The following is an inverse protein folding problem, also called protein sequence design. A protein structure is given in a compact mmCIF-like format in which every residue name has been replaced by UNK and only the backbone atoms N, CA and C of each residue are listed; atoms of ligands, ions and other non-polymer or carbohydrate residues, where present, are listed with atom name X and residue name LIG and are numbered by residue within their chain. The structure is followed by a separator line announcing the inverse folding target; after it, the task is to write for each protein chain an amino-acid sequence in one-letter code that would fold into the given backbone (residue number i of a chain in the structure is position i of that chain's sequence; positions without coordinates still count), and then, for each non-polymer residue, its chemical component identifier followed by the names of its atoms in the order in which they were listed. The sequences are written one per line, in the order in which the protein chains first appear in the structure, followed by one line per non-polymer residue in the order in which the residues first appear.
data_IF_535225381511
#
_entry.id   IF_535225381511
#
_cell.length_a   1.000
_cell.length_b   1.000
_cell.length_c   1.000
_cell.angle_alpha   90.00
_cell.angle_beta   90.00
_cell.angle_gamma   90.00
#
_symmetry.space_group_name_H-M   'P 1'
#
loop_
_entity.id
_entity.type
_entity.pdbx_description
1 polymer ?
#
# COMPACT_ATOMS: atom_id res chain seq x y z
N UNK A 1 23.43 -24.72 12.71
CA UNK A 1 22.14 -24.83 13.95
C UNK A 1 21.27 -25.03 13.31
N UNK A 2 20.54 -25.86 14.01
CA UNK A 2 19.82 -26.91 14.03
C UNK A 2 18.17 -25.96 14.04
N UNK A 3 17.24 -25.85 12.58
CA UNK A 3 15.97 -24.98 12.82
C UNK A 3 15.31 -25.18 13.96
N UNK A 4 14.94 -26.65 14.37
CA UNK A 4 14.01 -27.09 15.61
C UNK A 4 14.64 -25.99 16.59
N UNK A 5 16.08 -26.12 16.86
CA UNK A 5 15.94 -25.49 18.05
C UNK A 5 16.12 -24.05 18.14
N UNK A 6 16.34 -23.44 17.00
CA UNK A 6 15.61 -22.31 16.69
C UNK A 6 14.34 -22.04 16.78
N UNK A 7 13.57 -22.88 16.93
CA UNK A 7 12.17 -22.51 16.98
C UNK A 7 11.91 -22.56 18.54
N UNK A 8 12.28 -23.65 18.86
CA UNK A 8 12.43 -23.63 20.32
C UNK A 8 12.45 -22.47 21.56
N UNK A 9 13.85 -22.11 21.04
CA UNK A 9 14.68 -21.12 21.44
C UNK A 9 13.15 -19.44 21.40
N UNK A 10 12.98 -19.58 20.10
CA UNK A 10 12.10 -18.77 19.49
C UNK A 10 10.80 -18.20 20.61
N UNK A 11 10.80 -19.63 20.51
CA UNK A 11 8.94 -20.05 21.23
C UNK A 11 9.60 -19.39 22.81
N UNK A 12 10.14 -20.34 23.62
CA UNK A 12 10.72 -20.10 24.92
C UNK A 12 11.07 -18.33 25.23
N UNK A 13 11.74 -17.69 24.40
CA UNK A 13 12.35 -16.34 24.27
C UNK A 13 11.19 -15.36 24.46
N UNK A 14 9.89 -16.01 23.63
CA UNK A 14 8.69 -15.25 23.19
C UNK A 14 8.04 -14.85 24.55
N UNK A 15 7.81 -16.46 25.55
CA UNK A 15 7.28 -16.40 26.49
C UNK A 15 7.91 -15.62 27.87
N UNK A 16 9.25 -15.01 27.14
CA UNK A 16 9.85 -13.91 28.64
C UNK A 16 10.05 -12.53 28.09
N UNK A 17 9.24 -11.87 27.12
CA UNK A 17 8.74 -10.94 26.50
C UNK A 17 9.58 -10.61 25.54
N UNK A 18 10.67 -11.37 24.58
CA UNK A 18 11.35 -10.98 23.38
C UNK A 18 9.85 -10.94 22.08
N UNK A 19 10.09 -9.88 21.18
CA UNK A 19 8.70 -9.86 20.50
C UNK A 19 8.88 -10.60 18.75
N UNK A 20 9.97 -10.17 18.43
CA UNK A 20 11.05 -10.16 17.02
C UNK A 20 12.76 -11.10 16.93
N UNK A 21 12.07 -12.09 16.19
CA UNK A 21 13.13 -13.36 15.73
C UNK A 21 13.51 -13.08 14.71
N UNK A 22 15.31 -12.78 13.99
CA UNK A 22 15.70 -12.90 13.00
C UNK A 22 16.72 -13.78 13.19
N UNK A 23 16.81 -14.69 11.85
CA UNK A 23 17.76 -15.88 11.68
C UNK A 23 18.92 -15.26 11.04
N UNK A 24 20.13 -15.82 11.62
CA UNK A 24 21.56 -15.52 11.27
C UNK A 24 22.84 -16.71 11.06
N UNK A 25 23.57 -16.43 10.94
CA UNK A 25 24.53 -17.60 10.89
C UNK A 25 24.73 -18.05 12.02
N UNK A 26 24.36 -19.27 12.84
CA UNK A 26 24.91 -19.83 13.82
C UNK A 26 23.61 -19.90 14.75
N UNK A 27 22.68 -18.93 14.49
CA UNK A 27 21.36 -19.13 15.11
C UNK A 27 20.34 -17.95 15.04
N UNK A 28 19.81 -17.10 15.94
CA UNK A 28 18.97 -16.31 15.95
C UNK A 28 19.34 -14.83 16.68
N UNK A 29 19.04 -13.81 16.33
CA UNK A 29 18.88 -12.63 16.87
C UNK A 29 17.07 -12.35 17.52
N UNK A 30 17.23 -12.13 19.14
CA UNK A 30 15.72 -12.14 19.14
C UNK A 30 15.57 -10.65 19.89
N UNK A 31 14.73 -9.77 20.09
CA UNK A 31 14.74 -8.42 19.86
C UNK A 31 13.78 -8.31 21.18
N UNK A 32 14.30 -7.44 22.54
CA UNK A 32 13.08 -7.13 23.57
C UNK A 32 13.15 -5.76 24.08
N UNK A 33 11.83 -5.13 24.51
CA UNK A 33 12.22 -3.80 25.15
C UNK A 33 13.41 -3.54 26.13
N UNK A 34 14.02 -2.61 25.92
CA UNK A 34 15.06 -2.73 27.11
C UNK A 34 13.86 -2.79 28.93
N UNK A 35 13.35 -2.07 28.86
CA UNK A 35 11.89 -2.19 30.25
C UNK A 35 11.63 -3.32 30.11
N UNK A 36 11.35 -4.33 29.20
CA UNK A 36 11.21 -5.79 29.67
C UNK A 36 12.27 -7.08 29.83
N UNK A 37 13.43 -6.24 29.36
CA UNK A 37 14.23 -7.41 29.38
C UNK A 37 15.12 -7.62 30.85
N UNK A 38 14.53 -9.15 31.10
CA UNK A 38 14.66 -9.73 32.62
C UNK A 38 16.34 -10.56 31.82
N UNK A 39 17.83 -10.56 32.58
CA UNK A 39 18.21 -11.49 32.20
C UNK A 39 18.80 -12.46 33.71
N UNK A 40 17.78 -12.06 34.49
CA UNK A 40 17.62 -13.58 35.41
C UNK A 40 16.74 -14.58 34.74
N UNK A 41 15.87 -14.29 33.97
CA UNK A 41 14.55 -14.72 33.11
C UNK A 41 15.03 -15.94 31.95
N UNK A 42 16.13 -14.99 31.07
CA UNK A 42 16.80 -15.34 29.75
C UNK A 42 17.92 -16.42 30.63
N UNK A 43 19.12 -16.35 31.36
CA UNK A 43 19.38 -17.44 31.98
C UNK A 43 18.74 -19.01 32.35
N UNK A 44 17.96 -18.66 33.08
CA UNK A 44 17.02 -19.79 33.74
C UNK A 44 16.51 -19.76 32.39
N UNK A 45 16.25 -19.68 31.61
CA UNK A 45 15.27 -20.28 30.00
C UNK A 45 17.13 -21.10 29.34
N UNK A 46 17.67 -20.45 29.33
CA UNK A 46 19.25 -21.23 28.96
C UNK A 46 19.30 -22.29 29.26
N UNK A 47 19.48 -22.66 30.55
CA UNK A 47 20.36 -23.32 31.71
C UNK A 47 18.84 -24.48 31.31
N UNK A 48 17.54 -24.43 31.51
CA UNK A 48 16.28 -25.32 31.74
C UNK A 48 15.94 -25.18 30.24
N UNK A 49 17.06 -25.01 28.74
CA UNK A 49 16.24 -25.95 27.72
C UNK A 49 15.94 -27.09 27.55
N UNK A 50 15.03 -27.26 26.86
CA UNK A 50 14.21 -28.51 27.06
C UNK A 50 14.89 -30.15 26.42
N UNK A 51 15.66 -29.68 24.98
CA UNK A 51 16.70 -30.53 24.17
C UNK A 51 17.41 -31.01 24.47
N UNK A 52 18.18 -31.79 24.35
CA UNK A 52 19.02 -32.71 25.48
C UNK A 52 20.14 -32.17 24.37
N UNK A 53 21.22 -32.72 24.51
CA UNK A 53 22.54 -32.40 24.16
C UNK A 53 22.46 -31.13 22.92
N UNK A 54 21.74 -29.88 23.54
CA UNK A 54 22.19 -28.33 23.30
C UNK A 54 22.50 -27.78 24.01
N UNK A 55 23.38 -26.70 23.41
CA UNK A 55 24.60 -25.71 23.94
C UNK A 55 23.81 -24.65 23.57
N UNK A 56 23.64 -23.34 24.37
CA UNK A 56 23.12 -21.90 23.85
C UNK A 56 24.16 -20.89 24.35
N UNK A 57 24.37 -20.33 23.58
CA UNK A 57 25.45 -19.14 23.88
C UNK A 57 24.48 -18.05 23.43
N UNK A 58 24.38 -17.04 24.29
CA UNK A 58 24.13 -15.84 23.65
C UNK A 58 25.36 -14.53 23.81
N UNK A 59 24.81 -13.35 23.64
CA UNK A 59 25.44 -12.17 24.11
C UNK A 59 24.18 -11.04 23.46
N UNK A 60 24.03 -9.91 24.71
CA UNK A 60 23.21 -9.26 25.44
C UNK A 60 24.01 -8.06 24.42
N UNK A 61 23.62 -7.07 23.30
CA UNK A 61 23.78 -6.22 23.31
C UNK A 61 22.89 -5.35 22.77
N UNK A 62 22.70 -3.75 23.70
CA UNK A 62 21.96 -2.66 23.61
C UNK A 62 22.03 -2.19 21.94
N UNK A 63 20.66 -2.49 21.52
CA UNK A 63 20.25 -2.21 20.01
C UNK A 63 20.60 -0.38 19.53
N UNK A 64 21.24 -0.01 18.96
CA UNK A 64 21.11 1.20 18.92
C UNK A 64 19.89 2.02 18.26
N UNK A 65 19.49 2.93 19.09
CA UNK A 65 18.20 3.56 18.81
C UNK A 65 18.35 4.05 17.72
N UNK A 66 18.44 2.91 16.38
CA UNK A 66 17.96 3.71 15.28
C UNK A 66 16.85 3.52 14.74
N UNK A 67 16.33 4.42 14.28
CA UNK A 67 15.01 4.18 13.23
C UNK A 67 14.99 3.60 12.02
N UNK A 68 15.12 1.33 12.41
CA UNK A 68 15.25 0.97 11.36
C UNK A 68 14.31 1.57 9.97
N UNK A 69 13.39 2.07 10.68
CA UNK A 69 11.95 2.24 9.08
C UNK A 69 12.99 2.92 8.38
N UNK A 70 13.40 4.19 8.85
CA UNK A 70 14.34 5.23 8.00
C UNK A 70 15.50 4.91 7.39
N UNK A 71 15.98 4.08 8.10
CA UNK A 71 17.26 3.60 7.31
C UNK A 71 17.19 2.29 6.17
N UNK A 72 16.01 1.77 6.38
CA UNK A 72 15.44 1.05 5.23
C UNK A 72 14.96 2.03 4.37
N UNK A 73 14.14 3.26 4.76
CA UNK A 73 13.57 3.68 3.53
C UNK A 73 14.38 4.44 2.97
N UNK A 74 15.90 5.17 3.37
CA UNK A 74 16.79 5.32 2.92
C UNK A 74 17.62 4.21 2.05
N UNK A 75 17.50 3.22 2.25
CA UNK A 75 18.49 2.23 1.68
C UNK A 75 17.34 0.90 0.18
N UNK A 76 16.55 1.16 0.77
CA UNK A 76 15.77 0.38 -0.12
C UNK A 76 14.62 1.36 -0.89
N UNK A 77 14.34 2.35 -0.81
CA UNK A 77 13.19 3.03 -1.55
C UNK A 77 13.79 3.74 -2.27
N UNK A 78 13.66 3.84 -3.33
CA UNK A 78 14.26 4.51 -4.90
C UNK A 78 13.38 5.47 -5.52
N UNK A 79 13.47 6.37 -6.38
CA UNK A 79 12.36 7.38 -6.51
C UNK A 79 11.93 6.50 -7.75
N UNK A 80 10.99 6.30 -8.17
CA UNK A 80 9.96 6.00 -9.10
C UNK A 80 9.41 7.32 -10.06
N UNK A 81 10.00 6.35 -11.77
CA UNK A 81 9.60 7.27 -12.50
C UNK A 81 8.09 6.94 -13.39
N UNK A 82 7.64 7.79 -14.01
CA UNK A 82 6.05 6.85 -14.41
C UNK A 82 6.30 7.36 -15.62
N UNK A 83 6.21 7.05 -16.95
CA UNK A 83 5.97 7.54 -18.07
C UNK A 83 6.85 8.96 -18.48
N UNK A 84 8.08 9.56 -18.10
CA UNK A 84 8.78 10.93 -17.98
C UNK A 84 7.94 11.84 -17.76
N UNK A 85 6.72 11.59 -16.86
CA UNK A 85 5.97 12.71 -16.43
C UNK A 85 5.64 13.33 -14.73
N UNK A 86 5.75 12.01 -14.01
CA UNK A 86 5.39 11.79 -13.07
C UNK A 86 6.55 11.44 -12.14
N UNK A 87 7.54 12.06 -11.37
CA UNK A 87 8.34 11.12 -10.86
C UNK A 87 7.97 10.67 -8.91
N UNK A 88 7.88 9.97 -8.04
CA UNK A 88 7.26 9.65 -6.53
C UNK A 88 9.04 9.68 -6.18
N UNK A 89 9.10 9.73 -5.02
CA UNK A 89 10.10 9.89 -4.31
C UNK A 89 10.37 10.52 -2.79
N UNK A 90 11.01 10.52 -1.82
CA UNK A 90 10.97 10.57 -1.01
C UNK A 90 12.25 11.93 -0.22
N UNK A 91 12.13 13.01 0.72
CA UNK A 91 12.73 14.33 0.67
C UNK A 91 14.03 14.06 0.98
N UNK A 92 14.66 12.75 1.18
CA UNK A 92 16.09 12.53 1.44
C UNK A 92 16.61 12.08 0.02
N UNK A 93 15.84 11.91 -1.08
CA UNK A 93 16.31 11.98 -2.61
C UNK A 93 16.86 13.15 -3.05
N UNK A 94 17.90 13.51 -3.45
CA UNK A 94 18.46 14.64 -3.92
C UNK A 94 18.74 15.11 -5.41
N UNK A 95 18.68 13.93 -5.77
CA UNK A 95 18.95 13.61 -7.28
C UNK A 95 18.03 13.11 -8.27
N UNK A 96 16.91 13.78 -7.93
CA UNK A 96 15.58 13.25 -8.76
C UNK A 96 15.16 13.55 -10.19
N UNK A 97 14.72 12.99 -11.28
CA UNK A 97 14.40 13.48 -12.47
C UNK A 97 13.26 15.01 -12.28
N UNK A 98 13.56 15.69 -13.00
CA UNK A 98 12.83 16.65 -13.14
C UNK A 98 11.41 16.19 -14.21
N UNK A 99 10.21 16.09 -13.62
CA UNK A 99 9.13 15.53 -14.32
C UNK A 99 8.11 16.95 -13.78
N UNK A 100 6.93 16.64 -14.93
CA UNK A 100 5.51 17.27 -14.70
C UNK A 100 5.24 17.39 -13.76
N UNK A 101 5.27 16.64 -13.16
CA UNK A 101 4.69 16.33 -11.60
C UNK A 101 5.85 15.44 -10.83
N UNK A 102 5.53 16.43 -9.49
CA UNK A 102 6.96 15.61 -8.75
C UNK A 102 6.08 15.41 -7.25
N UNK A 103 5.80 13.75 -6.36
CA UNK A 103 5.03 13.43 -5.77
C UNK A 103 6.32 13.28 -4.59
N UNK A 104 6.07 14.02 -3.66
CA UNK A 104 6.95 13.90 -2.32
C UNK A 104 6.11 12.84 -1.53
N UNK A 105 6.56 11.39 -1.01
CA UNK A 105 6.22 10.71 0.20
C UNK A 105 6.81 10.34 1.21
N UNK A 106 6.44 10.40 2.14
CA UNK A 106 7.34 9.48 3.82
C UNK A 106 6.80 8.08 3.79
N UNK A 107 7.56 7.28 2.71
CA UNK A 107 6.65 5.42 2.97
C UNK A 107 5.98 5.54 4.13
N UNK A 108 6.78 4.95 5.22
CA UNK A 108 6.64 4.95 6.79
C UNK A 108 6.08 3.32 6.77
N UNK A 109 6.52 2.39 5.61
CA UNK A 109 5.68 1.23 5.67
C UNK A 109 4.48 1.08 5.24
N UNK A 110 3.66 2.03 4.73
CA UNK A 110 2.86 1.88 4.28
C UNK A 110 2.08 1.68 2.83
N UNK A 111 1.39 1.08 2.60
CA UNK A 111 0.87 0.25 1.38
C UNK A 111 0.58 1.65 0.51
N UNK A 112 1.23 1.68 -0.78
CA UNK A 112 1.00 2.56 -2.13
C UNK A 112 2.97 3.35 -2.29
N UNK A 113 3.41 2.85 -1.97
CA UNK A 113 4.87 3.59 -2.28
C UNK A 113 5.30 3.96 -3.57
N UNK A 114 4.03 3.28 -4.92
CA UNK A 114 3.95 3.34 -6.33
C UNK A 114 5.19 2.30 -7.06
N UNK A 115 5.79 1.34 -6.06
CA UNK A 115 6.11 0.19 -5.89
C UNK A 115 6.02 -0.42 -7.18
N UNK A 116 4.37 -0.42 -6.45
CA UNK A 116 4.09 -1.78 -7.04
C UNK A 116 3.20 -1.45 -8.81
N UNK A 117 3.27 -2.54 -9.36
CA UNK A 117 2.75 -1.79 -11.00
C UNK A 117 1.53 -2.08 -10.83
N UNK A 118 0.49 -2.09 -10.13
CA UNK A 118 -1.41 -1.47 -9.99
C UNK A 118 -1.15 0.22 -9.63
N UNK A 119 -0.07 0.63 -8.66
CA UNK A 119 -0.57 1.86 -8.74
C UNK A 119 0.42 2.61 -9.67
N UNK A 120 1.57 2.25 -10.40
CA UNK A 120 2.01 2.96 -11.62
C UNK A 120 1.36 2.89 -12.43
N UNK A 121 0.12 1.60 -12.84
CA UNK A 121 -0.81 1.88 -13.86
C UNK A 121 -1.49 2.92 -13.59
N UNK A 122 -2.15 2.80 -12.71
CA UNK A 122 -3.48 3.53 -12.23
C UNK A 122 -2.63 5.19 -12.34
N UNK A 123 -1.80 5.12 -11.76
CA UNK A 123 -0.76 6.96 -12.23
C UNK A 123 -0.73 7.02 -13.45
N UNK A 124 -0.17 6.03 -14.55
CA UNK A 124 -0.63 6.37 -15.85
C UNK A 124 -1.58 7.15 -16.50
N UNK A 125 -2.38 5.63 -16.13
CA UNK A 125 -3.97 6.23 -16.78
C UNK A 125 -4.58 7.46 -15.87
N UNK A 126 -3.96 8.32 -14.43
CA UNK A 126 -4.80 9.20 -14.19
C UNK A 126 -3.93 10.16 -14.81
N UNK A 127 -2.75 10.32 -15.61
CA UNK A 127 -1.89 11.16 -16.20
C UNK A 127 -2.30 11.82 -17.85
N UNK A 128 -3.36 10.73 -17.90
CA UNK A 128 -4.52 10.99 -18.90
C UNK A 128 -5.31 11.38 -18.98
N UNK A 129 -6.06 10.84 -17.81
CA UNK A 129 -7.47 11.14 -17.46
C UNK A 129 -7.79 12.81 -17.46
N UNK A 130 -9.12 13.30 -17.50
CA UNK A 130 -9.70 14.76 -17.55
C UNK A 130 -10.18 14.86 -16.12
N UNK A 131 -9.11 15.46 -15.34
CA UNK A 131 -9.45 15.56 -13.53
C UNK A 131 -9.79 16.80 -13.59
N UNK A 132 -9.78 18.09 -14.39
CA UNK A 132 -9.70 19.38 -14.13
C UNK A 132 -11.08 19.75 -13.60
N UNK A 133 -11.47 20.02 -12.00
CA UNK A 133 -12.65 20.38 -11.47
C UNK A 133 -13.65 19.20 -11.15
N UNK A 134 -12.86 17.76 -11.42
CA UNK A 134 -14.24 16.48 -10.70
C UNK A 134 -13.54 16.53 -9.60
N UNK A 135 -14.98 16.07 -9.22
CA UNK A 135 -14.90 15.22 -7.59
C UNK A 135 -14.66 13.73 -7.53
N UNK A 136 -12.67 13.62 -6.89
CA UNK A 136 -12.27 12.43 -6.45
C UNK A 136 -12.96 11.62 -5.53
N UNK A 137 -12.74 10.70 -5.46
CA UNK A 137 -12.45 8.99 -4.98
C UNK A 137 -11.70 8.26 -4.93
N UNK A 138 -10.48 8.81 -3.72
CA UNK A 138 -9.32 7.54 -3.31
C UNK A 138 -9.81 6.96 -2.29
N UNK A 139 -10.28 5.37 -2.65
CA UNK A 139 -10.57 4.20 -1.66
C UNK A 139 -9.97 3.41 -1.18
N UNK A 140 -9.19 2.97 0.04
CA UNK A 140 -7.96 2.52 0.46
C UNK A 140 -6.94 3.15 -0.14
N UNK A 141 -6.97 4.15 0.06
CA UNK A 141 -5.89 5.48 0.01
C UNK A 141 -4.75 5.28 0.51
N UNK A 142 -4.05 4.51 1.28
CA UNK A 142 -2.71 3.89 1.77
C UNK A 142 -1.47 5.32 2.25
N UNK A 143 -0.76 5.65 1.40
CA UNK A 143 -0.08 6.83 1.11
C UNK A 143 -0.70 7.68 0.71
N UNK A 144 -1.49 7.60 0.05
CA UNK A 144 -2.77 8.71 -0.96
C UNK A 144 -2.11 9.52 -1.85
N UNK A 145 -0.67 8.30 -2.31
CA UNK A 145 -0.14 8.99 -3.86
C UNK A 145 -1.35 9.31 -4.83
N UNK A 146 -1.83 8.83 -4.70
CA UNK A 146 -3.58 8.67 -6.06
C UNK A 146 -4.32 9.96 -6.18
N UNK A 147 -4.89 9.82 -5.36
CA UNK A 147 -5.02 11.20 -4.30
C UNK A 147 -4.43 12.88 -4.31
N UNK A 148 -3.16 12.50 -4.30
CA UNK A 148 -2.17 13.68 -4.25
C UNK A 148 -2.29 13.91 -5.81
N UNK A 149 -1.89 13.04 -6.85
CA UNK A 149 -1.75 13.14 -8.29
C UNK A 149 -3.13 13.57 -8.73
N UNK A 150 -4.07 13.31 -8.68
CA UNK A 150 -5.66 13.67 -9.02
C UNK A 150 -5.99 14.81 -8.27
N UNK A 151 -5.32 15.61 -7.07
CA UNK A 151 -5.42 16.94 -7.01
C UNK A 151 -4.20 17.93 -7.99
N UNK A 152 -3.02 17.11 -7.96
CA UNK A 152 -2.43 18.44 -8.68
C UNK A 152 -2.42 18.32 -10.68
N UNK A 153 -3.54 17.10 -10.83
CA UNK A 153 -3.98 17.32 -12.20
C UNK A 153 -5.43 18.23 -11.89
N UNK A 154 -5.42 18.95 -11.11
CA UNK A 154 -6.89 19.98 -10.80
C UNK A 154 -8.21 19.52 -10.11
N UNK A 155 -8.06 18.02 -9.77
CA UNK A 155 -9.41 17.51 -9.17
C UNK A 155 -9.49 18.29 -7.99
N UNK A 156 -10.91 18.51 -8.36
CA UNK A 156 -11.58 19.43 -6.84
C UNK A 156 -13.27 19.34 -6.61
N UNK A 157 -13.77 18.43 -5.08
CA UNK A 157 -12.70 18.45 -4.25
C UNK A 157 -12.02 17.14 -4.43
N UNK A 158 -11.07 16.53 -3.73
CA UNK A 158 -10.73 15.50 -3.09
C UNK A 158 -10.93 14.07 -2.25
N UNK A 159 -11.41 13.28 -2.30
CA UNK A 159 -11.46 12.45 -1.01
C UNK A 159 -10.78 11.19 -0.69
N UNK A 160 -9.96 10.66 0.57
CA UNK A 160 -9.35 9.97 0.08
C UNK A 160 -10.24 9.16 1.62
N UNK A 161 -10.08 7.53 1.64
CA UNK A 161 -10.64 7.06 2.52
C UNK A 161 -9.41 6.01 2.94
N UNK A 162 -9.25 5.40 3.90
CA UNK A 162 -8.54 4.17 4.43
C UNK A 162 -9.19 3.48 5.74
N UNK A 163 -9.34 2.29 5.99
CA UNK A 163 -9.84 1.57 7.23
C UNK A 163 -8.74 1.61 8.57
N UNK A 164 -7.61 1.59 8.04
CA UNK A 164 -6.06 1.63 8.74
C UNK A 164 -5.77 3.51 9.06
N UNK A 165 -5.86 3.77 10.75
CA UNK A 165 -5.67 4.66 11.01
C UNK A 165 -4.41 5.33 10.95
N UNK A 166 -3.47 4.10 10.48
CA UNK A 166 -1.85 4.64 10.73
C UNK A 166 -1.75 4.95 8.77
N UNK A 167 -2.37 4.76 7.90
CA UNK A 167 -2.50 4.74 6.69
C UNK A 167 -3.18 6.70 6.53
N UNK A 168 -3.91 6.96 7.40
CA UNK A 168 -4.94 8.06 7.29
C UNK A 168 -4.19 9.01 7.80
N UNK A 169 -3.02 8.74 9.00
CA UNK A 169 -1.76 9.65 9.42
C UNK A 169 -0.78 9.82 8.17
N UNK A 170 -0.26 8.95 8.34
CA UNK A 170 0.99 8.58 7.02
C UNK A 170 0.43 10.11 5.93
N UNK A 171 -1.11 9.73 4.98
CA UNK A 171 -1.67 10.52 3.92
C UNK A 171 -1.98 11.69 4.37
N UNK A 172 -2.33 11.90 5.29
CA UNK A 172 -1.91 13.24 5.87
C UNK A 172 -0.97 14.63 5.84
N UNK A 173 0.28 13.33 6.38
CA UNK A 173 1.60 13.92 6.33
C UNK A 173 2.19 14.12 4.90
N UNK A 174 1.85 13.07 3.86
CA UNK A 174 2.23 13.29 2.68
C UNK A 174 1.43 14.34 1.96
N UNK A 175 0.06 14.83 2.37
CA UNK A 175 -0.63 15.68 1.49
C UNK A 175 0.28 17.16 1.95
N UNK A 176 0.15 17.09 3.55
CA UNK A 176 0.56 18.51 3.94
C UNK A 176 2.46 18.28 2.75
N UNK A 177 3.42 18.02 2.84
CA UNK A 177 4.37 17.85 2.10
C UNK A 177 4.30 17.87 0.93
N UNK A 178 3.41 17.93 0.40
CA UNK A 178 2.91 18.19 -0.84
C UNK A 178 2.42 19.61 -1.15
N UNK A 179 2.19 20.30 -0.11
CA UNK A 179 1.33 21.43 -0.17
C UNK A 179 -0.10 21.65 -0.34
N UNK A 180 -1.20 20.47 -0.39
CA UNK A 180 -2.01 19.76 -1.13
C UNK A 180 -3.27 20.36 -0.04
N UNK A 181 -3.83 21.19 -0.10
CA UNK A 181 -5.20 21.95 0.55
C UNK A 181 -6.52 21.71 0.51
N UNK A 182 -7.03 20.90 -0.63
CA UNK A 182 -8.14 19.89 -1.03
C UNK A 182 -8.51 18.79 -0.66
N UNK A 183 -7.61 17.92 -0.31
CA UNK A 183 -8.07 16.45 -0.09
C UNK A 183 -8.80 16.56 1.10
N UNK A 184 -9.26 15.77 1.24
CA UNK A 184 -9.97 15.42 2.65
C UNK A 184 -9.95 14.15 3.56
N UNK A 185 -9.20 13.38 4.09
CA UNK A 185 -8.74 12.15 4.45
C UNK A 185 -9.69 11.67 5.69
N UNK A 186 -10.26 10.64 5.25
CA UNK A 186 -11.34 9.92 6.24
C UNK A 186 -10.75 8.78 6.87
N UNK A 187 -11.09 8.24 7.82
CA UNK A 187 -10.82 6.64 8.19
C UNK A 187 -12.17 6.23 8.32
N UNK A 188 -12.14 5.43 7.59
CA UNK A 188 -13.42 4.40 8.01
C UNK A 188 -13.35 3.47 6.13
N UNK A 189 -14.67 2.89 5.98
CA UNK A 189 -14.57 1.41 4.85
C UNK A 189 -16.11 2.23 4.08
N UNK A 190 -16.13 1.79 2.96
CA UNK A 190 -17.48 2.17 2.11
C UNK A 190 -18.72 2.52 2.82
N UNK A 191 -18.86 1.95 3.41
CA UNK A 191 -19.82 2.71 4.41
C UNK A 191 -20.17 4.05 4.82
N UNK A 192 -18.71 4.85 4.70
CA UNK A 192 -18.87 6.22 4.61
C UNK A 192 -19.55 6.81 3.27
N UNK A 193 -19.90 5.94 2.64
CA UNK A 193 -20.00 6.71 1.01
C UNK A 193 -21.48 6.64 1.19
N UNK A 194 -22.58 6.04 1.88
CA UNK A 194 -23.80 6.03 2.44
C UNK A 194 -24.71 7.65 2.28
N UNK A 195 -24.92 7.85 1.46
CA UNK A 195 -26.03 9.34 1.33
C UNK A 195 -24.85 10.32 0.73
N UNK A 196 -23.41 10.05 0.28
CA UNK A 196 -23.03 11.03 -0.12
C UNK A 196 -23.37 11.47 -1.29
N UNK A 197 -22.63 12.61 -2.06
CA UNK A 197 -23.30 13.26 -3.77
C UNK A 197 -21.91 12.46 -4.22
N UNK A 198 -22.59 12.27 -5.62
CA UNK A 198 -21.48 11.31 -6.21
C UNK A 198 -20.59 11.67 -6.60
N UNK A 199 -19.71 11.21 -7.02
CA UNK A 199 -18.28 11.62 -7.39
C UNK A 199 -18.11 11.62 -9.20
N UNK A 200 -17.68 12.05 -9.36
CA UNK A 200 -17.08 11.91 -10.86
C UNK A 200 -15.93 10.93 -11.30
N UNK A 201 -15.14 11.01 -10.49
CA UNK A 201 -13.91 10.06 -10.72
C UNK A 201 -13.82 9.11 -9.24
N UNK A 202 -13.82 7.53 -9.12
CA UNK A 202 -13.00 6.98 -8.11
C UNK A 202 -12.41 5.56 -8.45
N UNK A 203 -11.00 5.97 -7.46
CA UNK A 203 -9.99 5.39 -7.55
C UNK A 203 -9.97 4.11 -6.34
N UNK A 204 -9.48 2.90 -6.73
CA UNK A 204 -9.95 2.01 -6.06
C UNK A 204 -8.95 0.81 -5.93
N UNK A 205 -7.72 1.19 -5.43
CA UNK A 205 -6.38 0.30 -5.81
C UNK A 205 -6.33 -0.94 -4.12
N UNK A 206 -6.78 -1.60 -4.38
CA UNK A 206 -7.32 -2.40 -3.27
C UNK A 206 -7.50 -4.22 -3.65
N UNK A 207 -7.23 -4.76 -2.69
CA UNK A 207 -8.13 -6.06 -2.80
C UNK A 207 -8.88 -6.46 -3.47
N UNK A 208 -9.09 -7.23 -4.73
CA UNK A 208 -10.06 -8.01 -5.41
C UNK A 208 -11.39 -8.32 -4.76
N UNK A 209 -11.10 -8.85 -3.69
CA UNK A 209 -12.25 -9.55 -2.80
C UNK A 209 -12.91 -7.80 -2.11
N UNK A 210 -12.04 -7.56 -1.20
CA UNK A 210 -12.90 -6.28 -0.62
C UNK A 210 -13.45 -5.58 -2.13
N UNK A 211 -12.81 -5.18 -3.07
CA UNK A 211 -13.35 -4.51 -4.50
C UNK A 211 -14.68 -5.12 -4.75
N UNK A 212 -14.50 -5.96 -4.54
CA UNK A 212 -15.95 -6.77 -5.24
C UNK A 212 -16.95 -6.16 -4.12
N UNK A 213 -17.00 -6.54 -2.78
CA UNK A 213 -17.93 -6.30 -1.97
C UNK A 213 -18.73 -4.72 -1.89
N UNK A 214 -17.57 -4.13 -2.42
CA UNK A 214 -17.76 -2.19 -2.22
C UNK A 214 -18.29 -1.98 -3.43
N UNK A 215 -18.44 -2.51 -4.42
CA UNK A 215 -19.04 -2.44 -5.74
C UNK A 215 -20.36 -1.65 -5.79
N UNK A 216 -21.46 -2.29 -4.79
CA UNK A 216 -22.60 -1.83 -4.62
C UNK A 216 -22.44 -0.25 -4.01
N UNK A 217 -21.43 0.26 -3.47
CA UNK A 217 -21.87 1.01 -2.45
C UNK A 217 -20.88 2.23 -3.85
N UNK A 218 -19.83 1.91 -4.33
CA UNK A 218 -19.69 2.81 -5.50
C UNK A 218 -20.69 3.28 -6.51
N UNK A 219 -21.10 2.35 -7.11
CA UNK A 219 -22.22 2.27 -7.96
C UNK A 219 -23.36 3.60 -7.45
N UNK A 220 -23.53 3.06 -6.27
CA UNK A 220 -24.78 4.26 -5.58
C UNK A 220 -24.21 5.97 -4.79
N UNK A 221 -22.64 5.96 -5.66
CA UNK A 221 -22.23 7.16 -5.36
C UNK A 221 -21.73 8.25 -6.26
N UNK A 222 -22.11 7.42 -7.79
CA UNK A 222 -22.01 7.16 -9.45
C UNK A 222 -23.01 8.25 -9.58
N UNK A 223 -22.66 8.34 -10.80
CA UNK A 223 -23.86 9.24 -11.75
C UNK A 223 -23.65 9.27 -13.16
N UNK A 224 -24.19 8.95 -14.53
CA UNK A 224 -23.88 9.10 -15.48
C UNK A 224 -22.67 9.80 -16.40
N UNK A 225 -22.05 9.05 -16.72
CA UNK A 225 -20.50 9.57 -17.00
C UNK A 225 -19.18 9.98 -15.92
N UNK A 226 -19.30 9.22 -14.46
CA UNK A 226 -18.16 9.15 -14.00
C UNK A 226 -17.76 7.78 -14.21
N UNK A 227 -16.02 7.98 -14.03
CA UNK A 227 -15.18 7.02 -14.13
C UNK A 227 -14.93 6.21 -13.00
N UNK A 228 -14.34 4.97 -13.36
CA UNK A 228 -13.92 4.16 -11.61
C UNK A 228 -12.79 3.35 -12.24
N UNK A 229 -11.08 3.58 -11.60
CA UNK A 229 -9.90 3.31 -11.56
C UNK A 229 -9.99 2.23 -11.04
N UNK A 230 -9.96 0.94 -11.03
CA UNK A 230 -9.71 -0.41 -9.89
C UNK A 230 -8.35 -0.70 -10.78
N UNK A 231 -7.67 -1.91 -9.55
CA UNK A 231 -6.77 -3.09 -9.88
C UNK A 231 -7.27 -3.69 -9.45
N UNK A 232 -6.43 -5.01 -9.54
CA UNK A 232 -6.60 -6.09 -8.80
C UNK A 232 -7.15 -7.37 -9.26
N UNK A 233 -7.44 -7.59 -10.51
CA UNK A 233 -7.97 -8.11 -11.64
C UNK A 233 -7.17 -8.77 -12.26
N UNK A 234 -7.20 -10.13 -12.76
CA UNK A 234 -6.75 -10.39 -13.63
C UNK A 234 -7.95 -11.00 -14.80
N UNK A 235 -7.64 -10.59 -16.24
CA UNK A 235 -9.17 -10.54 -17.15
C UNK A 235 -8.77 -12.31 -17.73
N UNK A 236 -9.90 -12.87 -17.79
CA UNK A 236 -9.82 -14.24 -18.80
C UNK A 236 -10.63 -13.70 -20.12
N UNK A 237 -10.07 -13.41 -20.74
CA UNK A 237 -10.61 -13.06 -22.52
C UNK A 237 -11.92 -14.26 -22.35
N UNK A 238 -12.71 -13.55 -22.78
CA UNK A 238 -14.04 -14.80 -22.97
C UNK A 238 -14.14 -15.02 -24.12
N UNK A 239 -14.11 -16.37 -24.19
CA UNK A 239 -14.37 -17.05 -26.10
C UNK A 239 -15.26 -16.13 -26.72
N UNK A 240 -14.60 -15.47 -27.71
CA UNK A 240 -15.22 -14.82 -28.86
C UNK A 240 -17.15 -15.93 -29.27
N UNK A 241 -17.99 -14.81 -29.03
CA UNK A 241 -19.29 -15.30 -29.15
C UNK A 241 -20.92 -14.57 -28.06
N UNK A 242 -19.86 -13.67 -27.57
CA UNK A 242 -21.17 -13.53 -26.43
C UNK A 242 -21.03 -11.66 -26.73
N UNK A 243 -21.98 -11.08 -27.37
CA UNK A 243 -22.28 -9.76 -27.56
C UNK A 243 -22.07 -8.77 -25.76
N UNK A 244 -20.95 -8.14 -25.27
CA UNK A 244 -21.30 -7.21 -24.53
C UNK A 244 -20.50 -5.69 -24.71
N UNK A 245 -21.55 -4.93 -24.38
CA UNK A 245 -21.24 -4.02 -24.73
C UNK A 245 -19.73 -3.19 -23.89
N UNK A 246 -19.21 -2.48 -24.53
CA UNK A 246 -18.15 -1.86 -24.53
C UNK A 246 -17.29 -1.65 -23.32
N UNK A 247 -16.23 -2.28 -22.64
CA UNK A 247 -15.31 -1.95 -21.94
C UNK A 247 -14.29 -1.84 -22.76
N UNK A 248 -13.55 -0.70 -22.34
CA UNK A 248 -11.93 -0.13 -23.09
C UNK A 248 -11.07 -0.64 -22.77
N UNK A 249 -10.53 -1.35 -22.56
CA UNK A 249 -8.80 -2.21 -21.76
C UNK A 249 -7.90 -1.58 -22.29
N UNK A 250 -6.93 -0.57 -21.83
CA UNK A 250 -6.13 0.20 -22.49
C UNK A 250 -5.09 -1.16 -21.82
N UNK A 251 -4.68 -2.22 -23.15
CA UNK A 251 -3.66 -3.12 -23.08
C UNK A 251 -2.14 -2.44 -23.35
N UNK A 252 -1.58 -1.83 -22.30
CA UNK A 252 0.41 -1.83 -22.29
C UNK A 252 0.74 -3.48 -21.80
N UNK A 253 1.01 -3.81 -23.31
CA UNK A 253 1.46 -5.29 -23.26
C UNK A 253 3.60 -4.98 -22.77
N UNK A 254 3.51 -5.64 -21.10
CA UNK A 254 4.82 -5.93 -20.68
C UNK A 254 4.56 -7.15 -20.59
N UNK A 255 5.46 -8.14 -21.33
CA UNK A 255 5.39 -9.48 -20.66
C UNK A 255 6.56 -9.78 -19.91
N UNK A 256 6.34 -9.84 -18.77
CA UNK A 256 6.99 -10.53 -17.87
C UNK A 256 6.29 -12.00 -17.55
N UNK A 257 6.85 -12.72 -17.57
CA UNK A 257 6.88 -14.23 -16.98
C UNK A 257 5.48 -14.52 -15.92
N UNK A 258 4.27 -15.03 -17.22
CA UNK A 258 2.96 -15.66 -16.56
C UNK A 258 1.81 -14.67 -15.46
N UNK A 259 1.70 -13.66 -15.68
CA UNK A 259 1.29 -12.70 -15.13
C UNK A 259 0.85 -11.53 -15.82
N UNK A 260 0.02 -11.48 -16.76
CA UNK A 260 -0.36 -10.23 -17.56
C UNK A 260 -1.29 -9.50 -16.24
N UNK A 261 -1.49 -8.30 -16.11
CA UNK A 261 -1.99 -7.25 -15.39
C UNK A 261 -2.55 -6.46 -16.19
N UNK A 262 -4.09 -6.61 -16.11
CA UNK A 262 -5.02 -5.40 -16.91
C UNK A 262 -5.41 -5.07 -16.14
N UNK A 263 -5.50 -3.41 -16.46
CA UNK A 263 -6.26 -2.41 -15.78
C UNK A 263 -7.52 -2.14 -16.96
N UNK A 264 -8.10 -1.74 -15.83
CA UNK A 264 -9.81 -1.32 -16.78
C UNK A 264 -10.51 -0.09 -15.69
N UNK A 265 -11.03 0.61 -17.33
CA UNK A 265 -12.26 1.64 -16.67
C UNK A 265 -13.34 1.01 -17.72
N UNK A 266 -13.96 1.21 -16.21
CA UNK A 266 -15.49 0.84 -16.40
C UNK A 266 -16.54 1.86 -16.27
N UNK A 267 -17.07 2.51 -18.01
CA UNK A 267 -18.10 3.94 -17.70
C UNK A 267 -19.15 3.10 -16.98
N UNK A 268 -19.59 4.21 -16.32
CA UNK A 268 -21.04 3.78 -15.53
C UNK A 268 -21.84 3.22 -16.13
N UNK A 269 -22.38 3.02 -17.70
CA UNK A 269 -23.53 2.51 -18.51
C UNK A 269 -23.56 1.46 -18.35
N UNK A 270 -21.89 0.57 -18.17
CA UNK A 270 -22.20 -0.79 -18.07
C UNK A 270 -22.33 -1.29 -17.08
N UNK A 271 -22.49 -1.03 -15.94
CA UNK A 271 -23.15 -1.09 -14.23
C UNK A 271 -24.24 -1.33 -14.43
N UNK A 272 -25.41 -0.11 -15.02
CA UNK A 272 -26.99 -0.41 -14.68
C UNK A 272 -27.74 -1.51 -15.48
N UNK A 273 -26.77 -2.35 -16.16
CA UNK A 273 -27.34 -3.97 -17.18
C UNK A 273 -27.42 -4.80 -16.45
N UNK A 274 -26.57 -4.58 -14.83
CA UNK A 274 -26.59 -6.04 -14.28
C UNK A 274 -27.78 -6.05 -13.29
N UNK A 275 -28.93 -5.87 -13.09
CA UNK A 275 -29.86 -6.34 -12.53
C UNK A 275 -30.94 -6.90 -13.27
#
# INVERSE_FOLDING_TARGET
CNEIVNDVVSALAGEIGFESFVECEGGIQAYIQQTLFDEEALKEMVVNFPLPDTRIEYTIKEAEDKNWNEEWEKNFFQPIVIGDRCCIHSTFHKDTPKTEYEILINPQMAFGTGHHETTSSIISELLEADLKGKSVLDMGCGTSILAILASMRGANPVTAIDIDDWCVNNSKDNIALNHIHNITVELGDANLLKGRKAFDVIIANINRNILLADLPHYAACMHPGSEIFMSGFSFYPRKSGESGNGVRTSSGKEQLGSCEIHHEIIPFSSMAKTR
#
